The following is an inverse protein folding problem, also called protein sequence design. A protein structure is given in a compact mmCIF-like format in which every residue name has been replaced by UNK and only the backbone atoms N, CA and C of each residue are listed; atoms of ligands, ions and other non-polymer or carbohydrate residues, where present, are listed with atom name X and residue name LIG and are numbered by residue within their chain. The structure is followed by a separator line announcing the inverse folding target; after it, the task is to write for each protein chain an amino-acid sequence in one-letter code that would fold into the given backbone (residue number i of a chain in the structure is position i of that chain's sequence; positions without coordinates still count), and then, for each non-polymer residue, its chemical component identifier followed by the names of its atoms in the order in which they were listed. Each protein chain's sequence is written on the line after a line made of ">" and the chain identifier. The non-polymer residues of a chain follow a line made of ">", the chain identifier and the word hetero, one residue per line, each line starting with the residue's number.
data_IF_638383151675
#
_entry.id   IF_638383151675
#
_cell.length_a   1.000
_cell.length_b   1.000
_cell.length_c   1.000
_cell.angle_alpha   90.00
_cell.angle_beta   90.00
_cell.angle_gamma   90.00
#
_symmetry.space_group_name_H-M   'P 1'
#
loop_
_entity.id
_entity.type
_entity.pdbx_description
1 polymer ?
#
# COMPACT_ATOMS: atom_id res chain seq x y z
N UNK A 1 44.91 37.72 42.29
CA UNK A 1 44.73 36.23 42.85
C UNK A 1 44.46 35.11 41.98
N UNK A 2 45.05 34.27 42.25
CA UNK A 2 45.07 32.64 41.44
C UNK A 2 43.74 31.73 41.57
N UNK A 3 43.56 31.57 40.53
CA UNK A 3 41.71 30.58 40.78
C UNK A 3 42.25 28.96 41.13
N UNK A 4 41.81 28.32 42.00
CA UNK A 4 42.09 27.36 42.68
C UNK A 4 41.93 26.02 41.56
N UNK A 5 42.75 25.21 41.60
CA UNK A 5 42.87 23.83 40.65
C UNK A 5 42.18 22.72 41.36
N UNK A 6 41.58 22.37 40.25
CA UNK A 6 40.25 21.32 40.09
C UNK A 6 41.08 19.91 40.25
N UNK A 7 41.10 18.85 41.48
CA UNK A 7 41.65 17.68 41.37
C UNK A 7 40.61 16.70 40.60
N UNK A 8 41.36 16.32 39.74
CA UNK A 8 40.62 15.02 38.88
C UNK A 8 41.44 13.27 39.31
N UNK A 9 40.33 13.08 40.31
CA UNK A 9 41.03 11.50 40.85
C UNK A 9 40.89 10.46 39.53
N UNK A 10 42.17 9.39 39.69
CA UNK A 10 42.35 8.51 38.49
C UNK A 10 41.18 7.44 38.03
N UNK A 11 40.81 6.86 37.46
CA UNK A 11 39.44 6.27 36.81
C UNK A 11 40.36 4.71 37.43
N UNK A 12 38.83 4.44 38.08
CA UNK A 12 39.35 2.68 38.43
C UNK A 12 39.39 2.19 36.79
N UNK A 13 40.23 0.55 36.76
CA UNK A 13 40.06 -0.21 35.28
C UNK A 13 38.95 -1.03 35.13
N UNK A 14 38.56 -0.92 34.43
CA UNK A 14 37.33 -1.95 33.98
C UNK A 14 37.05 -3.52 34.47
N UNK A 15 35.95 -3.33 35.22
CA UNK A 15 35.77 -4.76 35.87
C UNK A 15 35.88 -6.35 34.35
N UNK A 16 36.12 -6.55 34.50
CA UNK A 16 35.74 -8.16 33.61
C UNK A 16 34.43 -8.89 33.53
N UNK A 17 33.82 -8.53 32.35
CA UNK A 17 32.48 -9.41 32.73
C UNK A 17 32.75 -11.07 32.65
N UNK A 18 32.00 -11.33 33.60
CA UNK A 18 31.71 -12.98 33.16
C UNK A 18 31.91 -13.83 32.46
N UNK A 19 32.14 -14.80 31.85
CA UNK A 19 31.98 -15.95 31.10
C UNK A 19 30.37 -16.40 30.95
N UNK A 20 29.91 -16.00 29.64
CA UNK A 20 28.24 -16.46 28.95
C UNK A 20 28.42 -17.90 28.56
N UNK A 21 27.59 -18.91 29.97
CA UNK A 21 27.31 -20.07 29.39
C UNK A 21 26.61 -20.05 28.23
N UNK A 22 27.38 -21.28 27.16
CA UNK A 22 26.81 -21.65 25.94
C UNK A 22 25.56 -21.85 26.10
N UNK A 23 24.49 -21.47 25.42
CA UNK A 23 23.42 -22.54 25.27
C UNK A 23 23.95 -23.39 24.33
N UNK A 24 23.04 -24.46 24.62
CA UNK A 24 23.33 -26.28 24.11
C UNK A 24 22.86 -25.82 22.41
N UNK A 25 23.81 -26.55 21.49
CA UNK A 25 22.75 -26.12 20.25
C UNK A 25 22.02 -27.68 19.93
N UNK A 26 20.93 -27.11 19.39
CA UNK A 26 19.80 -28.32 19.45
C UNK A 26 20.19 -29.11 17.32
N UNK A 27 20.69 -30.14 18.00
CA UNK A 27 21.43 -30.80 16.53
C UNK A 27 20.45 -31.46 15.94
N UNK A 28 19.07 -31.40 14.82
CA UNK A 28 18.13 -31.70 14.05
C UNK A 28 19.31 -32.60 12.95
N UNK A 29 19.24 -33.92 13.22
CA UNK A 29 19.52 -34.94 12.54
C UNK A 29 18.83 -34.83 11.45
N UNK A 30 19.58 -34.84 9.83
CA UNK A 30 18.92 -35.27 8.76
C UNK A 30 18.57 -36.20 7.84
N UNK A 31 18.76 -37.43 9.05
CA UNK A 31 18.50 -38.52 8.23
C UNK A 31 17.37 -39.27 8.90
N UNK A 32 16.83 -39.98 8.63
CA UNK A 32 15.57 -40.85 8.74
C UNK A 32 15.50 -42.05 9.63
N UNK A 33 16.21 -41.61 10.92
CA UNK A 33 15.97 -43.07 11.31
C UNK A 33 15.02 -42.62 12.87
N UNK A 34 14.16 -44.14 13.17
CA UNK A 34 13.17 -44.18 14.11
C UNK A 34 13.89 -44.49 15.34
N UNK A 35 13.77 -43.68 16.49
CA UNK A 35 14.21 -44.04 17.56
C UNK A 35 13.73 -45.16 18.77
N UNK A 36 14.02 -45.85 19.51
CA UNK A 36 13.68 -47.13 19.88
C UNK A 36 12.79 -46.85 21.25
N UNK A 37 11.88 -47.77 21.03
CA UNK A 37 11.08 -47.57 22.29
C UNK A 37 11.34 -47.46 23.54
N UNK A 38 10.95 -46.66 24.84
CA UNK A 38 11.27 -46.71 25.87
C UNK A 38 10.13 -47.77 26.68
N UNK A 39 10.81 -48.57 27.68
CA UNK A 39 9.47 -49.43 28.51
C UNK A 39 8.20 -48.67 29.37
N UNK A 40 7.11 -49.15 29.43
CA UNK A 40 5.95 -49.19 30.58
C UNK A 40 6.16 -49.26 31.56
N UNK A 41 6.00 -47.89 32.47
CA UNK A 41 5.43 -48.16 33.62
C UNK A 41 4.01 -47.84 34.12
N UNK A 42 3.70 -48.98 34.54
CA UNK A 42 2.11 -49.04 34.98
C UNK A 42 2.05 -48.06 36.37
N UNK A 43 1.28 -47.09 36.49
CA UNK A 43 0.20 -47.29 37.53
C UNK A 43 -1.13 -46.40 37.72
N UNK A 44 -2.50 -46.87 38.11
CA UNK A 44 -3.26 -45.44 38.57
C UNK A 44 -4.06 -45.50 38.07
N UNK A 45 -5.48 -45.87 38.03
CA UNK A 45 -6.81 -45.71 37.72
C UNK A 45 -7.26 -44.28 38.28
N UNK A 46 -8.16 -43.63 37.44
CA UNK A 46 -8.76 -42.68 38.06
C UNK A 46 -10.34 -42.31 36.50
N UNK A 47 -11.23 -42.66 36.90
CA UNK A 47 -12.56 -43.19 36.10
C UNK A 47 -12.71 -41.62 36.24
N UNK A 48 -13.71 -40.78 35.00
CA UNK A 48 -14.19 -40.07 34.78
C UNK A 48 -14.40 -39.10 33.20
N UNK A 49 -15.26 -39.22 32.78
CA UNK A 49 -15.47 -38.16 31.91
C UNK A 49 -14.94 -36.93 31.62
N UNK A 50 -14.91 -37.61 30.20
CA UNK A 50 -15.00 -36.38 28.75
C UNK A 50 -14.63 -37.06 27.81
N UNK A 51 -16.09 -37.01 26.95
CA UNK A 51 -16.17 -37.66 25.42
C UNK A 51 -15.89 -36.72 24.91
N UNK A 52 -14.83 -36.39 24.25
CA UNK A 52 -14.47 -35.21 23.27
C UNK A 52 -14.74 -36.22 21.77
N UNK A 53 -15.85 -35.65 20.67
CA UNK A 53 -15.87 -35.77 19.65
C UNK A 53 -14.79 -35.12 18.53
N UNK A 54 -13.80 -35.99 18.55
CA UNK A 54 -12.88 -35.44 17.37
C UNK A 54 -13.24 -34.72 15.87
N UNK A 55 -14.25 -33.37 16.05
CA UNK A 55 -14.47 -32.69 14.30
C UNK A 55 -13.32 -33.26 13.55
N UNK A 56 -12.99 -34.20 12.85
CA UNK A 56 -12.20 -33.77 11.43
C UNK A 56 -12.25 -32.33 10.95
N UNK A 57 -11.41 -31.53 10.91
CA UNK A 57 -11.18 -30.28 10.13
C UNK A 57 -11.40 -30.70 8.97
N UNK A 58 -12.26 -29.99 8.60
CA UNK A 58 -12.65 -30.38 6.75
C UNK A 58 -11.68 -29.32 6.07
N UNK A 59 -11.52 -30.02 5.24
CA UNK A 59 -10.30 -29.07 3.84
C UNK A 59 -10.93 -27.78 3.10
N UNK A 60 -10.38 -27.31 3.08
CA UNK A 60 -10.95 -26.21 1.98
C UNK A 60 -11.62 -26.53 0.95
N UNK A 61 -11.58 -27.50 0.35
CA UNK A 61 -12.49 -27.99 -1.21
C UNK A 61 -13.79 -28.56 -0.91
N UNK A 62 -13.43 -29.11 0.52
CA UNK A 62 -14.87 -29.15 1.36
C UNK A 62 -16.04 -28.12 1.97
N UNK A 63 -15.32 -27.30 2.20
CA UNK A 63 -16.04 -26.20 2.57
C UNK A 63 -16.72 -25.60 1.70
N UNK A 64 -16.12 -25.15 0.35
CA UNK A 64 -16.48 -24.71 -0.67
C UNK A 64 -17.84 -25.88 -1.67
N UNK A 65 -17.48 -26.47 -1.33
CA UNK A 65 -18.52 -27.87 -1.83
C UNK A 65 -19.66 -28.15 -1.19
N UNK A 66 -19.85 -27.98 0.03
CA UNK A 66 -20.93 -27.84 1.12
C UNK A 66 -21.76 -25.99 1.13
N UNK A 67 -21.18 -25.13 0.73
CA UNK A 67 -21.76 -23.54 0.47
C UNK A 67 -22.34 -23.81 -0.81
N UNK A 68 -21.84 -24.10 -1.86
CA UNK A 68 -22.28 -24.51 -2.82
C UNK A 68 -23.76 -25.42 -3.08
N UNK A 69 -23.99 -26.37 -2.41
CA UNK A 69 -24.97 -27.30 -2.29
C UNK A 69 -26.25 -26.51 -1.47
N UNK A 70 -25.70 -25.85 -0.54
CA UNK A 70 -26.29 -24.91 0.58
C UNK A 70 -27.11 -23.56 -0.13
N UNK A 71 -26.39 -23.05 -1.43
CA UNK A 71 -27.08 -22.31 -2.22
C UNK A 71 -27.94 -22.78 -3.13
N UNK A 72 -27.99 -23.92 -3.80
CA UNK A 72 -28.99 -24.41 -4.56
C UNK A 72 -30.08 -25.29 -3.93
N UNK A 73 -30.00 -25.17 -2.62
CA UNK A 73 -31.28 -25.67 -1.59
C UNK A 73 -32.14 -24.05 -1.55
N UNK A 74 -31.76 -22.71 -1.86
CA UNK A 74 -32.31 -21.54 -1.30
C UNK A 74 -32.88 -21.29 -2.44
N UNK A 75 -33.02 -21.50 -3.86
CA UNK A 75 -33.58 -21.11 -4.41
C UNK A 75 -35.29 -21.74 -4.86
N UNK A 76 -36.15 -20.84 -4.55
CA UNK A 76 -37.72 -21.21 -4.65
C UNK A 76 -37.98 -21.36 -5.75
N UNK A 77 -38.49 -22.77 -6.12
CA UNK A 77 -38.76 -23.51 -7.32
C UNK A 77 -40.22 -23.22 -8.34
N UNK A 78 -39.95 -23.12 -9.14
CA UNK A 78 -41.06 -22.17 -9.88
C UNK A 78 -42.77 -22.97 -9.86
N UNK A 79 -43.69 -22.12 -9.62
CA UNK A 79 -44.93 -22.48 -9.68
C UNK A 79 -45.81 -22.55 -10.70
N UNK A 80 -46.62 -23.67 -10.79
CA UNK A 80 -47.62 -24.17 -12.41
C UNK A 80 -48.42 -23.25 -12.68
N UNK A 81 -48.60 -22.76 -14.18
CA UNK A 81 -49.08 -21.94 -15.28
C UNK A 81 -50.53 -22.35 -14.38
N UNK A 82 -51.53 -21.32 -14.94
CA UNK A 82 -53.18 -21.40 -15.03
C UNK A 82 -53.36 -21.24 -16.14
N UNK A 83 -54.02 -22.17 -16.28
CA UNK A 83 -54.42 -21.50 -18.45
C UNK A 83 -55.97 -21.01 -18.19
N UNK A 84 -56.62 -19.80 -19.18
CA UNK A 84 -57.96 -19.64 -19.83
C UNK A 84 -58.13 -18.02 -20.08
N UNK A 85 -58.14 -17.20 -21.04
CA UNK A 85 -58.78 -17.41 -22.21
C UNK A 85 -58.87 -16.64 -23.37
N UNK A 86 -58.77 -16.81 -24.75
CA UNK A 86 -59.04 -15.74 -25.82
C UNK A 86 -60.42 -15.28 -25.73
N UNK A 87 -60.73 -14.51 -26.45
CA UNK A 87 -60.53 -14.36 -28.12
C UNK A 87 -60.04 -12.84 -28.58
N UNK A 88 -59.89 -12.88 -29.88
CA UNK A 88 -59.25 -12.16 -31.10
C UNK A 88 -60.73 -11.54 -31.67
N UNK A 89 -60.23 -10.24 -32.47
CA UNK A 89 -59.42 -10.49 -34.05
C UNK A 89 -58.82 -9.44 -34.35
N UNK A 90 -58.37 -10.04 -35.56
CA UNK A 90 -57.15 -9.21 -36.63
C UNK A 90 -57.72 -7.73 -37.25
N UNK A 91 -57.16 -7.22 -37.86
CA UNK A 91 -56.77 -7.35 -39.85
C UNK A 91 -55.24 -6.79 -39.44
N UNK A 92 -54.56 -7.95 -40.72
CA UNK A 92 -54.02 -7.67 -42.08
C UNK A 92 -52.68 -6.49 -42.00
N UNK A 93 -52.05 -7.34 -42.69
CA UNK A 93 -50.88 -7.52 -43.81
C UNK A 93 -49.84 -6.52 -44.27
N UNK A 94 -48.67 -7.29 -44.44
CA UNK A 94 -48.11 -7.42 -44.94
C UNK A 94 -46.71 -8.21 -44.91
N UNK A 95 -46.96 -9.28 -46.42
CA UNK A 95 -45.79 -10.45 -46.36
C UNK A 95 -44.19 -9.55 -46.60
N UNK A 96 -43.14 -9.54 -46.00
CA UNK A 96 -41.90 -9.23 -46.54
C UNK A 96 -40.80 -10.77 -46.22
N UNK A 97 -40.92 -11.47 -47.11
CA UNK A 97 -40.06 -12.77 -47.48
C UNK A 97 -39.03 -12.41 -46.81
N UNK A 98 -38.25 -13.01 -45.70
CA UNK A 98 -37.16 -13.50 -45.50
C UNK A 98 -35.94 -14.75 -45.83
N UNK A 99 -35.27 -14.35 -46.98
CA UNK A 99 -34.49 -15.63 -47.41
C UNK A 99 -33.85 -16.46 -46.02
N UNK A 100 -34.15 -18.13 -46.25
CA UNK A 100 -33.70 -19.09 -45.28
C UNK A 100 -32.20 -19.28 -45.38
N UNK A 101 -31.39 -19.56 -44.19
CA UNK A 101 -30.23 -19.26 -44.26
C UNK A 101 -29.37 -20.68 -44.56
N UNK A 102 -28.52 -20.90 -45.21
CA UNK A 102 -27.56 -21.69 -45.42
C UNK A 102 -27.19 -22.48 -44.50
N UNK A 103 -26.79 -24.19 -44.71
CA UNK A 103 -26.12 -24.50 -43.54
C UNK A 103 -25.08 -23.86 -43.13
N UNK A 104 -24.62 -23.60 -41.96
CA UNK A 104 -23.36 -23.42 -41.82
C UNK A 104 -22.01 -24.63 -42.27
N UNK A 105 -20.94 -24.00 -42.50
CA UNK A 105 -19.67 -24.67 -42.92
C UNK A 105 -19.03 -25.08 -40.85
N UNK A 106 -18.42 -26.09 -40.63
CA UNK A 106 -17.75 -26.26 -39.43
C UNK A 106 -16.67 -25.01 -39.07
N UNK A 107 -16.96 -24.68 -38.28
CA UNK A 107 -15.84 -23.36 -37.59
C UNK A 107 -14.93 -24.31 -37.43
N UNK A 108 -13.24 -23.30 -38.52
CA UNK A 108 -12.13 -23.61 -37.81
C UNK A 108 -11.36 -23.35 -36.38
N UNK A 109 -11.00 -23.58 -35.97
CA UNK A 109 -10.20 -23.67 -34.54
C UNK A 109 -9.63 -22.08 -34.46
N UNK A 110 -9.90 -21.36 -33.83
CA UNK A 110 -9.16 -20.42 -34.15
C UNK A 110 -8.17 -20.20 -33.61
N UNK A 111 -7.38 -19.55 -34.44
CA UNK A 111 -5.80 -19.21 -34.48
C UNK A 111 -5.14 -18.24 -33.79
N UNK A 112 -4.48 -18.49 -32.13
CA UNK A 112 -4.14 -17.68 -31.08
C UNK A 112 -2.26 -17.43 -31.46
N UNK A 113 -2.14 -17.87 -32.30
CA UNK A 113 -0.68 -17.29 -32.16
C UNK A 113 -0.17 -15.79 -33.27
N UNK A 114 -1.32 -15.37 -34.13
CA UNK A 114 -0.62 -14.27 -34.77
C UNK A 114 -0.49 -13.30 -34.30
N UNK A 115 -2.05 -12.77 -33.26
CA UNK A 115 -1.80 -11.54 -32.53
C UNK A 115 -1.10 -11.36 -31.39
N UNK A 116 -0.43 -12.47 -30.65
CA UNK A 116 0.56 -12.33 -29.34
C UNK A 116 1.99 -11.93 -30.28
N UNK A 117 2.21 -12.08 -31.85
CA UNK A 117 3.33 -11.80 -32.18
C UNK A 117 3.73 -10.55 -32.81
N UNK A 118 2.26 -9.86 -33.02
CA UNK A 118 2.08 -8.81 -33.29
C UNK A 118 2.19 -7.20 -32.28
N UNK A 119 1.57 -7.81 -31.23
CA UNK A 119 1.65 -7.09 -29.71
C UNK A 119 3.33 -6.85 -29.50
N UNK A 120 4.08 -7.93 -29.47
CA UNK A 120 4.97 -7.44 -28.81
C UNK A 120 6.21 -7.21 -30.15
N UNK A 121 5.85 -7.17 -31.62
CA UNK A 121 6.81 -6.98 -32.24
C UNK A 121 6.22 -4.87 -32.15
N UNK A 122 5.59 -4.96 -31.87
CA UNK A 122 4.49 -3.09 -31.81
C UNK A 122 5.19 -2.59 -30.53
N UNK A 123 5.33 -3.60 -29.42
CA UNK A 123 5.71 -3.07 -28.39
C UNK A 123 7.50 -3.11 -28.04
N UNK A 124 8.13 -3.51 -29.26
CA UNK A 124 9.72 -3.90 -29.31
C UNK A 124 9.95 -1.95 -30.18
N UNK A 125 8.78 -2.13 -31.17
CA UNK A 125 8.77 -1.06 -32.25
C UNK A 125 8.52 0.72 -31.14
N UNK A 126 7.92 0.55 -30.16
CA UNK A 126 7.35 1.45 -28.81
C UNK A 126 8.42 1.71 -28.13
N UNK A 127 9.23 0.39 -27.52
CA UNK A 127 10.22 0.82 -26.74
C UNK A 127 11.63 1.25 -27.66
N UNK A 128 11.95 0.98 -28.70
CA UNK A 128 13.04 2.10 -29.52
C UNK A 128 12.51 3.56 -29.46
N UNK A 129 11.37 3.77 -29.94
CA UNK A 129 10.79 5.30 -29.78
C UNK A 129 11.33 5.94 -28.50
N UNK A 130 10.67 5.22 -27.45
CA UNK A 130 10.70 5.70 -26.14
C UNK A 130 12.31 5.74 -25.79
N UNK A 131 13.40 5.42 -26.27
CA UNK A 131 14.15 5.16 -26.12
C UNK A 131 15.39 6.39 -26.27
N UNK A 132 14.62 6.69 -27.23
CA UNK A 132 15.50 7.71 -28.66
C UNK A 132 14.64 9.03 -28.20
N UNK A 133 13.47 9.28 -27.84
CA UNK A 133 13.08 10.26 -27.21
C UNK A 133 13.69 10.85 -25.39
N UNK A 134 13.94 9.37 -24.74
CA UNK A 134 14.85 9.72 -23.67
C UNK A 134 16.09 10.28 -23.94
N UNK A 135 17.01 9.67 -24.93
CA UNK A 135 18.41 9.85 -25.07
C UNK A 135 18.38 11.11 -25.66
N UNK A 136 17.52 11.78 -26.43
CA UNK A 136 17.19 13.22 -27.04
C UNK A 136 17.12 14.49 -25.78
N UNK A 137 16.61 13.84 -25.01
CA UNK A 137 15.70 14.47 -23.94
C UNK A 137 17.16 14.50 -22.73
N UNK A 138 18.26 13.59 -22.57
CA UNK A 138 18.77 13.86 -21.51
C UNK A 138 20.35 14.58 -22.19
N UNK A 139 20.06 14.86 -23.51
CA UNK A 139 21.18 15.70 -23.71
C UNK A 139 20.47 17.29 -24.09
N UNK A 140 19.84 17.51 -23.98
CA UNK A 140 19.51 18.95 -23.90
C UNK A 140 20.00 19.23 -22.81
N UNK A 141 20.67 20.54 -22.96
CA UNK A 141 21.10 21.05 -21.48
C UNK A 141 20.67 21.34 -20.42
N UNK A 142 20.35 21.01 -19.19
CA UNK A 142 19.93 21.73 -18.44
C UNK A 142 19.52 22.62 -18.21
N UNK A 143 18.72 23.49 -18.21
CA UNK A 143 19.02 25.10 -17.72
C UNK A 143 18.61 24.74 -15.85
N UNK A 144 19.02 25.99 -15.63
CA UNK A 144 19.45 25.36 -14.03
C UNK A 144 18.14 25.60 -13.54
N UNK A 145 17.76 24.47 -12.60
CA UNK A 145 16.62 24.31 -12.00
C UNK A 145 16.01 25.03 -10.96
N UNK A 146 15.08 25.56 -10.46
CA UNK A 146 14.35 25.66 -9.53
C UNK A 146 13.37 25.07 -9.25
N UNK A 147 13.28 25.07 -7.96
CA UNK A 147 12.42 24.33 -6.80
C UNK A 147 11.29 25.13 -7.03
N UNK A 148 9.97 24.23 -7.01
CA UNK A 148 8.62 25.57 -6.87
C UNK A 148 8.56 26.12 -5.57
N UNK A 149 7.82 27.55 -5.48
CA UNK A 149 8.01 28.24 -4.16
C UNK A 149 7.24 27.85 -3.29
N UNK A 150 7.29 27.52 -2.03
CA UNK A 150 6.43 27.06 -1.29
C UNK A 150 4.69 27.84 -1.29
N UNK A 151 5.02 28.94 -1.14
CA UNK A 151 3.87 29.78 -1.30
C UNK A 151 2.76 29.17 -2.93
N UNK A 152 2.88 28.31 -3.45
CA UNK A 152 1.76 27.60 -4.37
C UNK A 152 1.16 26.63 -3.79
N UNK A 153 1.33 26.38 -2.59
CA UNK A 153 0.77 25.59 -1.68
C UNK A 153 0.04 26.12 -0.79
N UNK A 154 -1.26 26.05 -0.65
CA UNK A 154 -2.30 26.61 0.32
C UNK A 154 -1.36 26.39 1.83
N UNK A 155 -1.63 27.36 2.57
CA UNK A 155 -1.41 27.04 3.98
C UNK A 155 -3.20 26.73 5.27
N UNK A 156 -2.85 26.00 6.15
CA UNK A 156 -3.45 25.55 7.07
C UNK A 156 -4.02 26.70 7.97
N UNK A 157 -5.20 26.88 8.04
CA UNK A 157 -6.09 27.80 8.54
C UNK A 157 -6.10 27.58 9.66
N UNK A 158 -5.83 28.67 11.01
CA UNK A 158 -5.58 28.19 12.15
C UNK A 158 -6.98 27.85 13.09
N UNK A 159 -6.98 26.73 13.79
CA UNK A 159 -8.30 25.97 14.50
C UNK A 159 -8.51 26.66 15.72
N UNK A 160 -9.88 27.18 15.82
CA UNK A 160 -10.48 27.38 17.23
C UNK A 160 -10.09 26.02 18.13
N UNK A 161 -9.10 25.98 18.76
CA UNK A 161 -8.74 25.39 19.76
C UNK A 161 -9.78 25.38 21.15
N UNK A 162 -10.10 26.18 21.72
CA UNK A 162 -10.66 26.72 22.69
C UNK A 162 -12.27 25.92 22.46
N UNK A 163 -13.04 25.89 21.52
CA UNK A 163 -13.85 25.16 21.91
C UNK A 163 -14.01 23.25 21.51
N UNK A 164 -13.49 23.26 20.78
CA UNK A 164 -12.54 21.78 20.39
C UNK A 164 -12.36 21.32 21.63
N UNK A 165 -11.29 21.86 22.44
CA UNK A 165 -11.41 21.40 24.06
C UNK A 165 -12.39 21.16 24.93
N UNK A 166 -13.13 22.13 24.86
CA UNK A 166 -14.61 21.93 25.67
C UNK A 166 -15.35 20.60 24.82
N UNK A 167 -15.19 20.23 24.19
CA UNK A 167 -16.11 19.29 23.37
C UNK A 167 -15.29 18.35 23.60
N UNK A 168 -13.94 18.15 23.57
CA UNK A 168 -12.76 16.59 24.23
C UNK A 168 -13.43 16.53 25.61
N UNK A 169 -13.35 17.10 26.63
CA UNK A 169 -13.71 16.96 27.99
C UNK A 169 -15.23 16.50 28.41
N UNK A 170 -16.32 17.01 27.45
CA UNK A 170 -17.16 16.74 27.40
C UNK A 170 -17.16 14.81 26.79
N UNK A 171 -16.92 14.96 25.89
CA UNK A 171 -17.04 13.69 25.38
C UNK A 171 -16.19 12.23 25.96
N UNK A 172 -14.82 12.85 26.36
CA UNK A 172 -14.16 11.99 27.83
C UNK A 172 -15.34 11.41 28.80
N UNK A 173 -15.89 12.80 29.21
CA UNK A 173 -17.05 12.06 30.57
C UNK A 173 -17.92 11.14 29.94
N UNK A 174 -18.57 11.80 28.78
CA UNK A 174 -19.72 10.92 28.28
C UNK A 174 -19.14 8.97 28.40
N UNK A 175 -18.23 9.25 27.91
CA UNK A 175 -17.30 7.81 27.21
C UNK A 175 -17.63 6.74 28.89
N UNK A 176 -16.96 7.47 29.57
CA UNK A 176 -16.64 7.25 30.69
C UNK A 176 -17.77 6.88 31.55
N UNK A 177 -18.89 7.13 31.50
CA UNK A 177 -19.94 7.29 32.38
C UNK A 177 -20.65 6.19 31.13
N UNK A 178 -20.53 5.92 29.93
CA UNK A 178 -21.47 4.88 29.13
C UNK A 178 -21.11 3.60 29.57
N UNK A 179 -19.36 3.56 29.20
CA UNK A 179 -18.65 2.29 30.14
C UNK A 179 -18.93 1.54 31.06
N UNK A 180 -19.16 2.37 32.36
CA UNK A 180 -19.58 2.40 33.70
C UNK A 180 -20.96 1.58 33.60
N UNK A 181 -22.12 2.32 32.57
CA UNK A 181 -23.24 1.71 32.78
C UNK A 181 -23.41 0.87 32.44
N UNK A 182 -22.89 0.34 31.25
CA UNK A 182 -22.27 -1.09 30.60
C UNK A 182 -21.32 -2.15 31.68
N UNK A 183 -20.92 -1.69 33.32
CA UNK A 183 -20.48 -2.48 33.84
C UNK A 183 -19.11 -2.69 33.54
N UNK A 184 -18.33 -1.82 32.57
CA UNK A 184 -16.60 -1.49 32.42
C UNK A 184 -16.31 -0.75 33.46
N UNK A 185 -15.57 -1.46 34.15
CA UNK A 185 -14.61 -0.49 34.94
C UNK A 185 -13.33 0.02 34.40
N UNK A 186 -13.14 1.36 34.24
CA UNK A 186 -11.94 2.08 33.21
C UNK A 186 -11.87 3.40 33.40
N UNK A 187 -10.87 3.75 33.95
CA UNK A 187 -10.24 5.26 34.22
C UNK A 187 -10.20 5.77 32.77
N UNK A 188 -10.08 6.85 32.99
CA UNK A 188 -10.13 8.39 31.72
C UNK A 188 -8.73 8.59 31.64
N UNK A 189 -8.06 7.93 31.00
CA UNK A 189 -6.17 8.67 30.14
C UNK A 189 -6.59 9.87 29.55
N UNK A 190 -5.57 9.72 28.67
CA UNK A 190 -5.20 11.31 27.70
C UNK A 190 -6.09 10.89 26.33
N UNK A 191 -6.25 12.60 25.94
CA UNK A 191 -6.99 12.46 24.92
C UNK A 191 -6.22 12.98 23.76
N UNK A 192 -5.62 12.10 22.53
CA UNK A 192 -5.43 12.56 21.42
C UNK A 192 -6.09 12.89 20.20
N UNK A 193 -6.24 14.42 19.82
CA UNK A 193 -7.21 14.93 19.23
C UNK A 193 -6.43 14.54 17.70
N UNK A 194 -6.64 14.33 16.56
CA UNK A 194 -6.28 14.32 15.24
C UNK A 194 -7.17 14.81 13.99
N UNK A 195 -6.79 14.68 12.98
CA UNK A 195 -7.69 15.67 12.12
C UNK A 195 -8.81 14.89 11.88
N UNK A 196 -8.69 13.76 11.49
CA UNK A 196 -10.52 13.08 11.27
C UNK A 196 -10.69 12.44 12.66
N UNK A 197 -10.24 11.71 13.83
CA UNK A 197 -10.50 11.30 14.50
C UNK A 197 -10.08 12.05 15.92
N UNK A 198 -10.54 11.57 17.09
CA UNK A 198 -10.14 12.02 18.16
C UNK A 198 -9.82 10.35 18.99
N UNK A 199 -8.79 10.38 19.23
CA UNK A 199 -8.81 9.05 20.50
C UNK A 199 -8.56 8.84 21.65
N UNK A 200 -9.58 8.31 22.29
CA UNK A 200 -9.65 8.51 23.90
C UNK A 200 -9.26 7.44 24.47
N UNK A 201 -8.22 7.07 25.50
CA UNK A 201 -7.80 6.59 26.33
C UNK A 201 -8.34 6.20 27.52
N UNK A 202 -8.19 5.10 28.00
CA UNK A 202 -8.86 4.21 29.04
C UNK A 202 -8.01 3.00 29.12
N UNK A 203 -7.63 3.40 30.76
CA UNK A 203 -7.08 1.92 31.65
C UNK A 203 -7.70 1.22 32.00
N UNK A 204 -7.95 0.37 31.49
CA UNK A 204 -8.65 -0.45 31.71
C UNK A 204 -8.38 -1.53 33.42
N UNK A 205 -9.34 -1.64 34.45
CA UNK A 205 -9.30 -2.65 35.67
C UNK A 205 -8.61 -3.69 35.58
N UNK A 206 -8.80 -4.72 36.75
CA UNK A 206 -7.79 -5.82 36.65
C UNK A 206 -8.91 -6.67 36.27
N UNK A 207 -8.95 -7.80 35.12
CA UNK A 207 -9.77 -8.73 34.89
C UNK A 207 -10.68 -7.92 33.69
N UNK A 208 -10.77 -7.04 33.15
CA UNK A 208 -12.23 -6.76 32.28
C UNK A 208 -11.19 -7.05 30.97
N UNK A 209 -11.82 -7.79 30.18
CA UNK A 209 -11.67 -8.21 28.89
C UNK A 209 -12.03 -7.10 28.13
N UNK A 210 -11.17 -7.22 26.96
CA UNK A 210 -11.45 -6.47 25.92
C UNK A 210 -11.89 -7.05 25.05
N UNK A 211 -12.59 -8.18 24.51
CA UNK A 211 -13.35 -8.36 24.12
C UNK A 211 -14.97 -7.68 24.53
N UNK A 212 -15.32 -7.45 25.59
CA UNK A 212 -16.34 -6.81 26.50
C UNK A 212 -16.52 -5.47 25.80
N UNK A 213 -15.33 -4.45 25.82
CA UNK A 213 -15.52 -3.24 25.16
C UNK A 213 -15.55 -3.13 23.78
N UNK A 214 -15.23 -4.16 22.99
CA UNK A 214 -15.20 -4.22 21.83
C UNK A 214 -16.35 -4.57 20.93
N UNK A 215 -17.37 -5.44 21.82
CA UNK A 215 -18.53 -5.77 21.77
C UNK A 215 -19.77 -4.72 21.56
N UNK A 216 -18.77 -3.54 22.76
CA UNK A 216 -20.33 -2.40 22.69
C UNK A 216 -19.57 -0.92 21.99
N UNK A 217 -19.14 -1.62 20.54
CA UNK A 217 -18.82 -0.39 19.79
C UNK A 217 -19.97 0.40 19.39
N UNK A 218 -20.90 -0.09 18.97
CA UNK A 218 -22.36 0.27 18.43
C UNK A 218 -23.04 1.20 19.78
N UNK A 219 -23.42 0.70 20.93
CA UNK A 219 -23.71 0.68 21.80
C UNK A 219 -23.06 2.36 22.41
N UNK A 220 -21.50 2.84 21.93
CA UNK A 220 -20.99 3.92 22.47
C UNK A 220 -20.83 4.60 21.33
N UNK A 221 -20.81 4.59 20.21
CA UNK A 221 -21.21 4.92 18.92
C UNK A 221 -22.85 5.56 19.41
N UNK A 222 -23.54 5.17 19.33
CA UNK A 222 -25.01 5.34 19.78
C UNK A 222 -24.72 6.50 20.98
N UNK A 223 -24.36 6.28 21.99
CA UNK A 223 -24.42 6.90 23.07
C UNK A 223 -23.26 8.06 22.61
N UNK A 224 -22.59 8.30 21.54
CA UNK A 224 -21.94 9.75 21.42
C UNK A 224 -22.48 10.63 20.38
N UNK A 225 -23.25 9.68 19.87
CA UNK A 225 -24.02 10.36 18.11
C UNK A 225 -23.35 10.51 16.89
N UNK A 226 -21.95 9.38 17.03
CA UNK A 226 -21.33 9.05 15.97
C UNK A 226 -21.45 7.85 15.23
N UNK A 227 -21.33 8.13 14.21
CA UNK A 227 -21.56 7.06 12.95
C UNK A 227 -21.31 5.69 13.38
N UNK A 228 -20.20 5.66 14.28
CA UNK A 228 -19.22 4.35 14.71
C UNK A 228 -17.89 4.62 15.58
N UNK A 229 -17.31 3.59 16.03
CA UNK A 229 -15.99 4.09 16.38
C UNK A 229 -15.74 2.76 16.29
N UNK A 230 -14.12 3.12 16.69
CA UNK A 230 -12.84 1.23 16.92
C UNK A 230 -12.58 2.01 18.01
N UNK A 231 -12.35 0.40 18.62
CA UNK A 231 -11.99 0.54 19.79
C UNK A 231 -10.92 -0.79 19.62
N UNK A 232 -9.68 -0.25 19.76
CA UNK A 232 -8.30 -1.14 19.84
C UNK A 232 -7.26 -0.83 20.70
N UNK A 233 -6.52 -1.82 21.46
CA UNK A 233 -5.34 -2.19 22.80
C UNK A 233 -4.26 -0.87 21.85
N UNK A 234 -4.01 0.04 22.51
CA UNK A 234 -2.83 0.93 22.30
C UNK A 234 -1.42 0.18 22.60
N UNK A 235 -0.64 0.23 21.07
CA UNK A 235 0.94 -0.40 21.53
C UNK A 235 1.86 0.56 22.65
N UNK A 236 2.49 -0.35 23.09
CA UNK A 236 3.34 0.31 24.25
C UNK A 236 2.84 0.34 25.12
N UNK A 237 1.39 0.99 25.35
CA UNK A 237 1.15 0.59 26.92
C UNK A 237 -0.24 0.09 27.77
N UNK A 238 0.35 -0.59 28.85
CA UNK A 238 -0.22 -2.11 29.27
C UNK A 238 -1.49 -1.62 29.84
N UNK A 239 -2.47 -2.26 29.61
CA UNK A 239 -3.45 -2.35 29.91
C UNK A 239 -4.65 -1.18 29.39
N UNK A 240 -4.23 -0.15 28.80
CA UNK A 240 -4.94 0.98 27.85
C UNK A 240 -5.39 0.59 26.59
N UNK A 241 -6.87 0.81 26.44
CA UNK A 241 -7.86 0.75 24.98
C UNK A 241 -7.34 2.26 24.53
N UNK A 242 -7.85 2.32 23.37
CA UNK A 242 -8.35 3.63 22.60
C UNK A 242 -9.49 3.35 22.04
N UNK A 243 -10.36 4.05 22.63
CA UNK A 243 -11.50 4.52 21.53
C UNK A 243 -11.34 5.80 20.48
N UNK A 244 -11.47 5.38 19.22
CA UNK A 244 -11.39 6.19 18.15
C UNK A 244 -12.82 6.82 17.80
N UNK A 245 -13.10 8.44 18.13
CA UNK A 245 -14.70 8.69 17.93
C UNK A 245 -14.11 9.12 16.46
N UNK A 246 -15.15 9.31 15.04
CA UNK A 246 -14.92 10.46 13.92
C UNK A 246 -14.55 11.80 14.55
N UNK A 247 -14.23 13.08 14.14
CA UNK A 247 -14.47 14.06 14.71
C UNK A 247 -15.83 14.55 13.93
N UNK A 248 -16.90 15.35 14.45
CA UNK A 248 -18.24 16.18 13.85
C UNK A 248 -17.00 16.84 12.37
N UNK A 249 -16.54 18.12 12.90
CA UNK A 249 -15.64 18.81 11.59
C UNK A 249 -14.00 17.61 11.53
N UNK A 250 -13.84 17.37 10.67
CA UNK A 250 -12.94 17.02 9.66
C UNK A 250 -12.05 18.21 9.41
N UNK A 251 -10.30 18.14 9.81
CA UNK A 251 -9.17 19.20 9.58
C UNK A 251 -8.83 18.29 8.32
N UNK A 252 -8.66 19.47 7.42
CA UNK A 252 -7.83 18.78 6.11
C UNK A 252 -6.45 18.79 6.45
N UNK A 253 -5.73 17.84 6.16
CA UNK A 253 -4.32 17.79 6.25
C UNK A 253 -3.76 18.34 5.16
N UNK A 254 -2.86 19.49 4.40
CA UNK A 254 -2.53 20.06 3.75
C UNK A 254 -1.39 19.65 3.16
N UNK A 255 -0.79 19.42 2.14
CA UNK A 255 0.44 19.04 2.06
C UNK A 255 2.03 20.10 2.61
N UNK A 256 1.23 20.92 2.51
CA UNK A 256 2.34 22.02 2.70
C UNK A 256 2.88 21.98 4.17
N UNK A 257 1.61 21.93 4.45
CA UNK A 257 1.97 21.59 6.75
C UNK A 257 3.24 20.25 6.36
N UNK A 258 2.75 19.38 6.05
CA UNK A 258 4.02 18.19 6.25
C UNK A 258 5.22 18.26 5.38
N UNK A 259 5.59 18.93 4.17
CA UNK A 259 6.19 19.56 3.32
C UNK A 259 7.27 20.24 4.24
N UNK A 260 6.99 21.41 4.98
CA UNK A 260 7.60 22.14 5.76
C UNK A 260 8.12 21.95 7.63
N UNK A 261 7.55 20.37 7.38
CA UNK A 261 7.78 19.93 8.76
C UNK A 261 9.21 19.38 8.59
N UNK A 262 10.08 19.27 10.08
CA UNK A 262 10.77 18.76 10.20
C UNK A 262 11.25 17.31 9.46
N UNK A 263 10.40 16.47 9.95
CA UNK A 263 10.30 14.92 9.67
C UNK A 263 10.71 14.86 7.99
N UNK A 264 10.08 15.66 7.28
CA UNK A 264 10.58 15.82 6.17
C UNK A 264 11.45 16.30 5.65
N UNK A 265 11.82 17.95 6.17
CA UNK A 265 12.95 18.55 5.83
C UNK A 265 14.54 18.07 5.85
N UNK A 266 14.37 17.14 7.08
CA UNK A 266 15.68 16.57 7.32
C UNK A 266 15.38 15.10 6.91
N UNK A 267 14.94 14.58 6.16
CA UNK A 267 14.92 13.05 5.82
C UNK A 267 15.93 13.40 4.62
N UNK A 268 16.84 12.29 4.55
CA UNK A 268 17.93 11.88 4.06
C UNK A 268 17.61 11.80 2.36
N UNK A 269 16.51 11.05 2.44
CA UNK A 269 15.87 9.98 1.10
C UNK A 269 15.86 11.30 0.23
N UNK A 270 15.97 10.75 -0.87
CA UNK A 270 15.62 11.67 -2.11
C UNK A 270 14.01 11.59 -3.03
N UNK A 271 13.94 10.36 -2.22
CA UNK A 271 12.92 9.67 -2.78
C UNK A 271 11.97 9.81 -1.46
N UNK A 272 11.90 10.37 -0.57
CA UNK A 272 11.11 10.58 0.17
C UNK A 272 9.74 11.74 -0.27
N UNK A 273 8.42 10.83 0.92
CA UNK A 273 7.19 12.16 0.34
C UNK A 273 6.44 11.86 1.45
N UNK A 274 5.43 12.93 1.75
CA UNK A 274 4.43 13.47 2.20
C UNK A 274 3.45 12.41 2.26
N UNK A 275 3.17 11.95 3.40
CA UNK A 275 2.04 10.97 3.47
C UNK A 275 0.80 11.28 4.17
N UNK A 276 1.11 12.11 5.34
CA UNK A 276 -0.06 12.88 6.04
C UNK A 276 0.03 12.63 7.24
N UNK A 277 -0.75 12.66 7.95
CA UNK A 277 -0.97 12.95 9.58
C UNK A 277 -1.22 11.90 10.17
N UNK A 278 -0.78 11.30 11.34
CA UNK A 278 -1.15 10.33 11.96
C UNK A 278 -2.59 10.32 12.90
N UNK A 279 -2.75 9.70 14.10
CA UNK A 279 -4.25 9.95 14.72
C UNK A 279 -3.66 10.72 15.77
N UNK A 280 -2.41 10.90 16.23
CA UNK A 280 -1.67 11.39 17.02
C UNK A 280 -1.51 13.07 16.46
N UNK A 281 -1.73 13.45 15.23
CA UNK A 281 -1.42 14.91 14.88
C UNK A 281 0.22 14.80 14.11
N UNK A 282 1.28 13.66 14.08
CA UNK A 282 2.21 13.61 13.91
C UNK A 282 2.63 13.59 12.08
N UNK A 283 2.98 14.29 11.26
CA UNK A 283 3.68 14.28 10.38
C UNK A 283 3.97 12.66 9.79
N UNK A 284 3.69 12.33 8.95
CA UNK A 284 4.46 10.68 8.20
C UNK A 284 5.07 11.30 7.08
N UNK A 285 6.06 10.78 7.20
CA UNK A 285 7.14 10.41 5.63
C UNK A 285 7.16 9.39 4.78
N UNK A 286 6.96 8.87 4.08
CA UNK A 286 6.87 7.77 3.36
C UNK A 286 8.58 7.96 2.94
N UNK A 287 8.99 6.74 2.11
CA UNK A 287 10.34 6.76 1.55
C UNK A 287 10.06 5.53 0.98
N UNK A 288 10.24 5.90 -0.47
CA UNK A 288 10.09 5.03 -1.55
C UNK A 288 11.21 4.13 -1.77
N UNK A 289 12.54 4.31 -1.28
CA UNK A 289 13.79 3.69 -1.20
C UNK A 289 14.13 2.55 -0.30
N UNK A 290 13.28 2.29 0.72
CA UNK A 290 12.90 1.88 1.96
C UNK A 290 11.44 0.76 1.47
N UNK A 291 10.78 1.48 0.63
CA UNK A 291 9.37 0.36 0.22
C UNK A 291 9.87 -0.18 -0.28
N UNK A 292 10.53 -0.27 -1.55
CA UNK A 292 11.02 -0.11 -2.87
C UNK A 292 9.96 0.39 -3.86
N UNK A 293 8.70 0.03 -3.45
CA UNK A 293 7.86 0.18 -4.47
C UNK A 293 6.72 0.09 -3.77
N UNK A 294 5.50 1.00 -4.70
CA UNK A 294 4.51 1.34 -3.90
C UNK A 294 3.27 0.84 -4.54
N UNK A 295 2.21 1.11 -3.93
CA UNK A 295 1.01 -0.05 -4.78
C UNK A 295 0.31 0.57 -4.04
N UNK A 296 -0.90 1.56 -4.73
CA UNK A 296 -1.90 2.34 -4.39
C UNK A 296 -3.41 1.81 -4.89
N UNK A 297 -4.01 1.23 -4.22
CA UNK A 297 -5.28 1.26 -4.19
C UNK A 297 -6.81 1.48 -3.72
N UNK A 298 -8.12 2.10 -4.60
CA UNK A 298 -8.81 2.71 -4.21
C UNK A 298 -9.81 2.69 -5.40
N UNK A 299 -11.40 2.97 -4.72
CA UNK A 299 -12.43 3.27 -5.42
C UNK A 299 -11.91 4.84 -5.44
N UNK A 300 -13.29 5.10 -6.78
CA UNK A 300 -13.22 6.51 -6.77
C UNK A 300 -13.80 7.39 -5.67
N UNK A 301 -13.26 8.58 -5.46
CA UNK A 301 -13.51 8.96 -4.64
C UNK A 301 -12.69 8.72 -2.89
N UNK A 302 -11.99 7.28 -2.69
CA UNK A 302 -10.95 6.89 -1.60
C UNK A 302 -10.18 7.82 -1.48
N UNK A 303 -8.87 8.63 -2.47
CA UNK A 303 -8.17 9.35 -2.23
C UNK A 303 -7.32 9.14 -3.12
N UNK A 304 -7.17 8.09 -3.89
CA UNK A 304 -6.28 7.54 -4.55
C UNK A 304 -5.20 8.73 -5.29
N UNK A 305 -6.31 9.56 -6.24
CA UNK A 305 -5.23 10.11 -7.02
C UNK A 305 -4.82 11.62 -5.87
N UNK A 306 -5.55 11.99 -4.93
CA UNK A 306 -4.76 12.60 -3.96
C UNK A 306 -3.59 12.05 -3.92
N UNK A 307 -3.40 10.63 -2.77
CA UNK A 307 -2.30 10.58 -2.74
C UNK A 307 -1.19 10.62 -4.04
N UNK A 308 -1.13 10.05 -4.81
CA UNK A 308 -0.57 10.22 -6.26
C UNK A 308 -0.19 11.06 -6.89
N UNK A 309 -0.71 12.00 -6.35
CA UNK A 309 -0.40 13.35 -6.26
C UNK A 309 -0.09 14.31 -5.59
N UNK A 310 0.32 13.96 -4.34
CA UNK A 310 0.68 14.38 -3.07
C UNK A 310 2.39 13.74 -3.20
N UNK A 311 2.87 12.24 -3.60
CA UNK A 311 3.87 11.80 -3.76
C UNK A 311 4.48 12.43 -4.82
N UNK A 312 3.88 12.83 -6.10
CA UNK A 312 4.68 13.07 -7.24
C UNK A 312 4.60 14.39 -6.75
N UNK A 313 4.40 15.67 -6.16
CA UNK A 313 4.92 17.38 -5.77
C UNK A 313 5.31 16.79 -4.34
N UNK A 314 5.32 15.94 -3.20
CA UNK A 314 6.63 15.83 -2.72
C UNK A 314 7.87 15.84 -3.30
N UNK A 315 7.82 14.76 -4.26
CA UNK A 315 9.67 14.53 -5.36
C UNK A 315 10.11 16.02 -5.92
N UNK A 316 9.05 16.78 -6.54
CA UNK A 316 8.90 18.13 -6.58
C UNK A 316 9.53 19.02 -6.14
N UNK A 317 9.63 19.20 -4.82
CA UNK A 317 9.60 20.01 -3.58
C UNK A 317 10.93 19.09 -2.94
N UNK A 318 11.59 17.97 -3.54
CA UNK A 318 12.66 17.76 -2.38
C UNK A 318 13.73 17.17 -3.00
N UNK A 319 13.52 17.20 -4.48
CA UNK A 319 14.64 16.70 -5.26
C UNK A 319 14.58 17.32 -6.74
N UNK A 320 16.14 17.49 -7.50
CA UNK A 320 16.27 18.16 -8.60
C UNK A 320 16.02 16.96 -9.59
N UNK A 321 15.89 17.41 -11.02
CA UNK A 321 16.03 16.51 -12.19
C UNK A 321 17.44 15.15 -12.05
N UNK A 322 18.62 16.16 -11.65
CA UNK A 322 19.52 15.36 -11.80
C UNK A 322 19.47 14.08 -10.09
N UNK A 323 18.50 13.92 -9.43
CA UNK A 323 18.44 13.27 -8.59
C UNK A 323 17.08 12.43 -8.50
N UNK A 324 16.04 12.81 -9.45
CA UNK A 324 14.76 12.01 -9.71
C UNK A 324 14.51 12.60 -11.03
N UNK A 325 14.16 11.72 -11.60
CA UNK A 325 13.36 11.24 -13.18
C UNK A 325 12.15 10.77 -12.84
N UNK A 326 11.35 11.22 -13.70
CA UNK A 326 9.76 10.70 -14.04
C UNK A 326 9.67 9.89 -15.15
N UNK A 327 9.04 8.70 -15.20
CA UNK A 327 7.79 8.01 -16.19
C UNK A 327 6.95 8.15 -15.91
N UNK A 328 5.99 8.75 -16.73
CA UNK A 328 4.25 8.62 -15.91
C UNK A 328 3.38 8.30 -17.01
N UNK A 329 2.43 7.54 -16.79
CA UNK A 329 1.70 6.45 -17.71
C UNK A 329 0.15 6.74 -16.79
N UNK A 330 -0.60 7.30 -17.79
CA UNK A 330 -1.92 7.89 -17.71
C UNK A 330 -3.13 7.84 -18.73
N UNK A 331 -3.07 6.40 -18.99
CA UNK A 331 -4.28 5.51 -20.41
C UNK A 331 -5.96 6.76 -20.18
N UNK A 332 -6.23 7.05 -19.23
CA UNK A 332 -7.28 7.79 -19.42
C UNK A 332 -7.26 9.40 -19.41
N UNK A 333 -6.54 10.02 -19.50
CA UNK A 333 -5.55 11.32 -19.62
C UNK A 333 -6.11 12.49 -18.80
N UNK A 334 -6.69 11.95 -17.38
CA UNK A 334 -6.98 13.07 -16.59
C UNK A 334 -6.02 13.24 -14.98
N UNK A 335 -5.51 12.52 -14.97
CA UNK A 335 -4.71 13.09 -13.67
C UNK A 335 -3.17 13.51 -13.88
N UNK A 336 -2.36 13.12 -14.57
CA UNK A 336 -1.30 12.85 -14.93
C UNK A 336 -0.98 13.91 -15.70
N UNK A 337 -1.84 14.21 -16.77
CA UNK A 337 -1.68 15.12 -17.76
C UNK A 337 -0.81 16.31 -17.60
N UNK A 338 -1.67 17.06 -16.40
CA UNK A 338 -0.85 18.60 -15.80
C UNK A 338 0.70 18.47 -15.68
N UNK A 339 1.34 17.28 -15.20
CA UNK A 339 2.83 17.38 -15.00
C UNK A 339 3.29 17.21 -16.42
N UNK A 340 3.02 17.62 -17.56
CA UNK A 340 3.43 17.50 -19.02
C UNK A 340 4.56 18.83 -18.80
N UNK A 341 5.70 18.60 -19.29
CA UNK A 341 6.60 19.91 -19.78
C UNK A 341 7.69 19.71 -18.17
N UNK A 342 7.20 19.08 -17.12
CA UNK A 342 8.02 19.44 -15.86
C UNK A 342 9.59 18.73 -16.50
N UNK A 343 10.81 19.52 -15.91
CA UNK A 343 12.20 18.77 -16.42
C UNK A 343 12.12 17.37 -15.99
N UNK A 344 11.48 16.83 -14.76
CA UNK A 344 11.94 15.47 -14.56
C UNK A 344 11.42 14.35 -14.78
N UNK A 345 10.83 14.97 -15.89
CA UNK A 345 9.85 13.79 -16.75
C UNK A 345 11.20 13.69 -17.98
N UNK A 346 10.86 12.38 -18.23
CA UNK A 346 12.27 11.36 -19.13
C UNK A 346 11.49 11.53 -20.27
N UNK A 347 9.96 11.23 -20.34
CA UNK A 347 9.21 11.39 -21.97
C UNK A 347 7.93 12.14 -21.40
N UNK A 348 7.36 12.48 -22.14
CA UNK A 348 5.64 13.03 -22.29
C UNK A 348 4.97 11.97 -21.49
N UNK A 349 4.16 12.48 -20.96
CA UNK A 349 2.93 11.38 -19.97
C UNK A 349 2.28 10.87 -20.82
N UNK A 350 2.47 9.38 -20.70
CA UNK A 350 2.55 8.05 -21.93
C UNK A 350 1.01 7.70 -21.43
N UNK A 351 0.09 7.87 -22.94
CA UNK A 351 -1.42 7.80 -22.52
C UNK A 351 -1.17 6.22 -23.35
N UNK A 352 -1.08 5.71 -24.53
CA UNK A 352 -0.89 4.87 -25.28
C UNK A 352 -0.13 3.31 -24.55
N UNK A 353 -1.32 2.79 -24.04
CA UNK A 353 -0.74 1.60 -23.44
C UNK A 353 0.29 0.23 -24.28
N UNK A 354 0.71 0.60 -25.29
CA UNK A 354 1.92 -0.02 -26.14
C UNK A 354 2.77 0.71 -25.68
N UNK A 355 3.07 2.07 -25.60
CA UNK A 355 3.62 2.96 -25.60
C UNK A 355 4.56 2.92 -24.30
N UNK A 356 3.63 3.09 -23.03
CA UNK A 356 3.39 2.27 -21.94
C UNK A 356 4.36 0.73 -21.58
N UNK A 357 4.26 -0.32 -22.23
CA UNK A 357 4.77 -1.24 -22.35
C UNK A 357 5.93 -1.16 -22.54
N UNK A 358 6.21 -0.53 -23.14
CA UNK A 358 7.73 0.22 -24.41
C UNK A 358 8.80 0.84 -23.25
N UNK A 359 8.04 1.87 -22.15
CA UNK A 359 8.73 2.57 -21.28
C UNK A 359 9.03 1.65 -19.82
N UNK A 360 7.81 0.74 -19.84
CA UNK A 360 8.17 -0.12 -18.74
C UNK A 360 9.56 -1.37 -18.76
N UNK A 361 9.31 -1.53 -20.68
CA UNK A 361 10.71 -2.54 -21.01
C UNK A 361 11.96 -1.48 -21.20
N UNK A 362 12.07 -0.18 -21.27
CA UNK A 362 12.71 0.61 -21.07
C UNK A 362 13.48 0.62 -19.35
N UNK A 363 12.83 0.90 -18.67
CA UNK A 363 13.05 0.91 -17.34
C UNK A 363 13.52 -0.41 -16.85
N UNK A 364 13.10 -1.51 -17.56
CA UNK A 364 14.48 -2.73 -16.83
C UNK A 364 15.59 -2.80 -17.51
N UNK A 365 15.67 -2.55 -18.43
CA UNK A 365 16.49 -1.83 -19.94
C UNK A 365 17.67 -1.39 -18.81
N UNK A 366 17.50 -0.25 -18.89
CA UNK A 366 18.29 0.88 -17.95
C UNK A 366 18.50 0.29 -16.48
N UNK A 367 18.00 -0.46 -15.84
CA UNK A 367 18.06 -1.12 -14.70
C UNK A 367 19.01 -2.36 -14.88
N UNK A 368 19.45 -2.99 -15.72
CA UNK A 368 20.09 -3.57 -16.17
C UNK A 368 21.70 -3.36 -16.94
N UNK A 369 21.78 -2.31 -17.40
CA UNK A 369 22.48 -1.31 -17.53
C UNK A 369 23.06 -1.37 -16.69
N UNK A 370 22.35 -0.40 -15.55
CA UNK A 370 23.23 0.26 -14.21
C UNK A 370 23.77 -0.82 -13.42
N UNK A 371 23.07 -2.45 -13.48
CA UNK A 371 23.90 -3.41 -12.95
C UNK A 371 25.45 -3.38 -13.72
N UNK A 372 25.48 -3.85 -14.85
CA UNK A 372 26.42 -4.01 -15.85
C UNK A 372 27.94 -2.80 -14.96
N UNK A 373 27.08 -1.52 -15.73
CA UNK A 373 27.90 -0.41 -14.71
C UNK A 373 28.36 -0.02 -13.21
N UNK A 374 27.74 -0.55 -12.28
CA UNK A 374 28.07 -1.22 -10.86
C UNK A 374 28.83 -2.30 -10.79
N UNK A 375 28.75 -3.00 -11.64
CA UNK A 375 30.00 -4.46 -11.54
C UNK A 375 31.21 -3.90 -12.38
N UNK A 376 31.08 -2.87 -13.22
CA UNK A 376 32.45 -2.71 -13.98
C UNK A 376 33.11 -1.62 -12.67
N UNK A 377 32.24 -1.06 -11.64
CA UNK A 377 33.39 -0.07 -10.58
C UNK A 377 32.85 -0.80 -9.70
N UNK A 378 32.89 -2.14 -9.35
CA UNK A 378 32.94 -3.08 -7.95
C UNK A 378 31.74 -2.48 -6.85
N UNK A 379 31.03 -1.45 -6.83
CA UNK A 379 29.98 -0.98 -6.32
C UNK A 379 28.04 -1.98 -6.64
N UNK A 380 27.70 -1.99 -5.83
CA UNK A 380 26.23 -2.99 -5.23
C UNK A 380 25.03 -2.53 -5.73
N UNK A 381 24.91 -1.06 -5.30
CA UNK A 381 23.84 0.09 -5.24
C UNK A 381 24.08 1.57 -5.84
N UNK A 382 22.88 2.00 -6.48
CA UNK A 382 22.98 3.64 -6.81
C UNK A 382 23.83 4.48 -5.82
N UNK A 383 23.08 4.47 -4.46
CA UNK A 383 23.73 5.00 -3.24
C UNK A 383 25.29 4.86 -3.34
N UNK A 384 25.90 3.76 -3.52
CA UNK A 384 27.58 3.44 -3.48
C UNK A 384 28.05 4.33 -4.71
N UNK A 385 27.70 3.77 -6.12
CA UNK A 385 28.05 4.63 -7.37
C UNK A 385 27.94 6.12 -7.09
N UNK A 386 26.95 6.77 -6.82
CA UNK A 386 26.33 8.15 -6.83
C UNK A 386 28.09 8.78 -5.86
N UNK A 387 28.01 7.94 -4.95
CA UNK A 387 29.16 8.37 -3.94
C UNK A 387 30.29 8.44 -4.23
N UNK A 388 30.47 7.58 -5.39
CA UNK A 388 32.04 7.32 -6.20
C UNK A 388 32.36 8.25 -7.37
N UNK A 389 30.87 8.21 -7.79
CA UNK A 389 30.77 9.81 -9.11
C UNK A 389 30.62 11.24 -8.39
N UNK A 390 30.67 11.17 -7.22
CA UNK A 390 30.75 12.91 -6.47
C UNK A 390 32.02 12.63 -5.97
N UNK A 391 33.03 11.55 -6.14
CA UNK A 391 34.54 11.87 -5.61
C UNK A 391 35.41 11.99 -6.89
N UNK A 392 35.00 11.58 -8.08
CA UNK A 392 35.57 11.08 -9.54
C UNK A 392 35.07 12.45 -10.37
N UNK A 393 35.94 12.73 -11.11
CA UNK A 393 35.52 14.04 -12.07
C UNK A 393 35.22 13.55 -13.14
N UNK A 394 35.06 11.82 -13.68
CA UNK A 394 35.34 11.18 -14.80
C UNK A 394 33.74 10.43 -14.69
N UNK A 395 32.89 10.42 -13.57
CA UNK A 395 31.98 9.66 -13.25
C UNK A 395 30.45 11.01 -12.93
N UNK A 396 29.54 10.10 -13.91
CA UNK A 396 28.60 11.61 -13.43
C UNK A 396 27.26 10.65 -12.67
N UNK A 397 26.76 11.35 -11.46
CA UNK A 397 25.65 10.84 -10.62
C UNK A 397 24.63 10.30 -11.83
N UNK A 398 24.02 9.11 -11.22
CA UNK A 398 22.54 8.73 -11.83
C UNK A 398 21.29 9.04 -10.99
N UNK A 399 20.41 9.57 -11.71
CA UNK A 399 19.03 9.85 -10.80
C UNK A 399 18.41 8.62 -10.32
N UNK A 400 17.36 8.84 -9.54
CA UNK A 400 16.93 7.54 -9.36
C UNK A 400 15.49 7.51 -10.30
N UNK A 401 14.73 6.41 -10.42
CA UNK A 401 14.20 6.56 -11.62
C UNK A 401 12.55 6.04 -11.26
N UNK A 402 11.64 7.18 -10.98
CA UNK A 402 9.86 6.66 -10.35
C UNK A 402 9.44 6.49 -11.44
N UNK A 403 9.02 5.21 -12.00
CA UNK A 403 7.65 5.15 -13.06
C UNK A 403 6.55 5.14 -12.09
N UNK A 404 5.57 6.17 -12.70
CA UNK A 404 4.29 6.30 -11.88
C UNK A 404 3.24 6.13 -12.43
N UNK A 405 2.29 4.68 -12.36
CA UNK A 405 0.98 4.18 -13.52
C UNK A 405 -0.30 4.54 -12.79
N UNK A 406 -1.11 5.64 -13.28
CA UNK A 406 -2.25 5.88 -12.28
C UNK A 406 -3.39 4.65 -12.78
N UNK A 407 -3.22 3.66 -13.68
CA UNK A 407 -4.58 2.82 -13.80
C UNK A 407 -3.65 1.30 -14.13
N UNK A 408 -3.26 0.93 -13.46
CA UNK A 408 -2.71 -0.99 -14.03
C UNK A 408 -3.59 -1.52 -15.04
N UNK A 409 -5.24 -1.72 -14.54
CA UNK A 409 -5.95 -2.43 -14.94
C UNK A 409 -6.21 -2.51 -16.75
N UNK A 410 -6.03 -0.71 -16.99
CA UNK A 410 -6.35 -0.06 -18.24
C UNK A 410 -4.82 -0.85 -19.22
N UNK A 411 -3.91 -1.25 -18.58
CA UNK A 411 -2.26 -1.79 -19.24
C UNK A 411 -2.79 -2.84 -19.61
N UNK A 412 -3.45 -3.54 -18.24
CA UNK A 412 -3.22 -5.24 -18.72
C UNK A 412 -4.25 -5.46 -20.18
N UNK A 413 -5.46 -4.93 -20.01
CA UNK A 413 -6.13 -4.85 -20.87
C UNK A 413 -5.70 -5.01 -22.43
N UNK A 414 -4.57 -4.88 -23.05
CA UNK A 414 -3.81 -4.06 -23.80
C UNK A 414 -2.67 -5.09 -24.16
N UNK A 415 -1.85 -4.82 -23.17
CA UNK A 415 -0.53 -5.70 -23.18
C UNK A 415 0.10 -6.66 -21.96
N UNK A 416 -0.86 -7.23 -21.19
CA UNK A 416 -0.56 -8.07 -19.83
C UNK A 416 0.80 -8.66 -20.00
N UNK A 417 1.14 -9.37 -20.77
CA UNK A 417 2.45 -10.44 -20.80
C UNK A 417 3.28 -9.31 -20.55
N UNK A 418 3.82 -8.26 -21.59
CA UNK A 418 4.96 -7.40 -21.68
C UNK A 418 4.86 -6.58 -20.11
N UNK A 419 4.09 -6.26 -19.87
CA UNK A 419 3.65 -5.13 -18.51
C UNK A 419 3.97 -5.78 -17.07
N UNK A 420 2.95 -6.86 -16.84
CA UNK A 420 3.50 -7.79 -16.13
C UNK A 420 4.63 -8.37 -16.17
N UNK A 421 5.47 -8.97 -17.15
CA UNK A 421 7.20 -9.37 -17.28
C UNK A 421 7.82 -7.88 -16.68
N UNK A 422 7.15 -7.11 -17.48
CA UNK A 422 8.10 -5.80 -17.21
C UNK A 422 8.23 -5.89 -14.79
N UNK A 423 6.95 -5.34 -15.01
CA UNK A 423 6.88 -5.08 -13.89
C UNK A 423 7.48 -5.56 -12.80
N UNK A 424 7.34 -6.94 -12.94
CA UNK A 424 8.21 -8.15 -11.71
C UNK A 424 9.44 -8.47 -12.12
N UNK A 425 10.14 -8.24 -13.39
CA UNK A 425 11.26 -7.69 -12.74
C UNK A 425 11.63 -6.63 -12.00
N UNK A 426 11.41 -5.19 -12.25
CA UNK A 426 11.50 -4.38 -11.18
C UNK A 426 11.70 -4.33 -10.35
N UNK A 427 10.25 -4.94 -9.96
CA UNK A 427 9.60 -5.36 -8.28
C UNK A 427 10.93 -6.15 -7.54
N UNK A 428 11.49 -7.04 -8.62
CA UNK A 428 12.26 -7.85 -8.26
C UNK A 428 13.91 -7.42 -8.05
N UNK A 429 14.28 -6.34 -8.72
CA UNK A 429 15.21 -6.16 -8.96
C UNK A 429 15.83 -4.27 -8.85
N UNK A 430 14.67 -3.70 -8.85
CA UNK A 430 14.55 -1.96 -9.15
C UNK A 430 15.60 -1.23 -8.04
N UNK A 431 14.95 -1.69 -6.98
CA UNK A 431 15.82 -1.57 -5.50
C UNK A 431 17.49 -1.20 -5.53
N UNK A 432 18.09 -1.76 -5.73
CA UNK A 432 20.06 -1.51 -6.27
C UNK A 432 19.93 -0.71 -6.67
N UNK A 433 19.02 -0.18 -7.92
CA UNK A 433 19.50 0.39 -9.33
C UNK A 433 18.72 1.74 -9.03
N UNK A 434 18.12 1.89 -8.05
CA UNK A 434 17.38 2.87 -7.92
C UNK A 434 16.03 3.29 -8.86
N UNK A 435 15.58 1.98 -9.12
CA UNK A 435 14.48 2.32 -10.24
C UNK A 435 13.22 2.00 -9.56
N UNK A 436 12.36 2.41 -9.46
CA UNK A 436 11.15 2.30 -8.62
C UNK A 436 9.79 2.45 -9.33
N UNK A 437 8.83 1.75 -8.91
CA UNK A 437 7.60 1.57 -9.24
C UNK A 437 6.40 2.14 -8.38
N UNK A 438 5.47 3.01 -8.63
CA UNK A 438 3.88 3.44 -7.67
C UNK A 438 3.35 3.46 -8.97
N UNK A 439 2.77 2.01 -8.74
CA UNK A 439 1.10 2.06 -9.03
C UNK A 439 0.15 2.24 -8.45
N UNK A 440 -0.86 2.56 -9.64
CA UNK A 440 -2.39 3.00 -8.80
C UNK A 440 -3.02 2.14 -9.60
N UNK A 441 -3.73 1.75 -8.84
CA UNK A 441 -5.55 1.00 -9.27
C UNK A 441 -6.44 1.28 -9.12
N UNK A 442 -7.60 1.25 -9.28
CA UNK A 442 -9.39 1.56 -8.89
C UNK A 442 -9.61 -0.55 -8.64
N UNK A 443 -8.97 -1.23 -9.42
CA UNK A 443 -9.44 -2.85 -9.56
C UNK A 443 -8.14 -3.46 -8.52
N UNK A 444 -8.04 -3.85 -7.56
CA UNK A 444 -7.60 -4.33 -6.57
C UNK A 444 -7.57 -5.94 -6.62
N UNK A 445 -7.52 -6.54 -7.98
CA UNK A 445 -8.17 -7.94 -8.05
C UNK A 445 -6.76 -8.68 -8.47
N UNK A 446 -6.79 -10.01 -8.39
CA UNK A 446 -5.53 -10.81 -8.63
C UNK A 446 -5.31 -11.62 -10.27
N UNK A 447 -6.38 -10.44 -10.96
CA UNK A 447 -6.55 -10.31 -12.37
C UNK A 447 -5.73 -9.07 -13.16
N UNK A 448 -5.50 -8.09 -12.15
CA UNK A 448 -4.60 -7.28 -12.22
C UNK A 448 -3.58 -6.93 -11.43
#
# INVERSE_FOLDING_TARGET
>A
EPTPAVHIAPAEPPRRRGERQSRPAIDIPLDGEKPPAQPEEESGRFTGFFRHKSDKMKTPDQVLSDKEAEQAALEPAPSPARAKAAPTPEPVAEEVSVPEPAPAAPAAPPAPAAGKKAVAQEVAAATAAVTAEIEQKLTEDADTYQFPPITLLQESREENYAETGAELRNNSRRLAETLTSFGVDATAGDVVHGPSVTRYEFVLDQGVKLSKITNLSDDIALALGASGVRIAPIPDKISVVGIEVPNKQVTPVLIRDVIESREFTEHKSKVAFALGRDIGGRNIVGDIERLPHVLIAGTTGSGKSVCTNSLIVSLLYKSTPDEVRFIMVDPKMVELAPYNGIPHLLIPVVTDPKKAAGALQWAVFEMMKRYKTFSEHGVKKLEEFNRLARASEDLETLPSVVVVIDELADLMLVAAKEVEESICRVAQMGRAAGVHLVIATQRPSADV
#
